data_IF_167756652985
#
_entry.id   IF_167756652985
#
_cell.length_a   1.000
_cell.length_b   1.000
_cell.length_c   1.000
_cell.angle_alpha   90.00
_cell.angle_beta   90.00
_cell.angle_gamma   90.00
#
_symmetry.space_group_name_H-M   'P 1'
#
loop_
_entity.id
_entity.type
_entity.pdbx_description
1 polymer ?
#
# COMPACT_ATOMS: atom_id res chain seq x y z
N UNK A 1 -23.39 -14.95 13.21
CA UNK A 1 -23.64 -13.95 12.27
C UNK A 1 -22.39 -13.20 11.81
N UNK A 2 -21.69 -13.97 11.04
CA UNK A 2 -20.60 -13.97 10.53
C UNK A 2 -21.06 -13.13 8.85
N UNK A 3 -21.10 -12.19 9.11
CA UNK A 3 -21.82 -11.62 7.65
C UNK A 3 -20.08 -10.94 6.69
N UNK A 4 -20.05 -11.33 5.41
CA UNK A 4 -19.28 -11.23 4.45
C UNK A 4 -17.54 -10.85 4.09
N UNK A 5 -17.26 -12.04 4.04
CA UNK A 5 -15.78 -11.98 3.07
C UNK A 5 -16.00 -11.40 1.99
N UNK A 6 -15.68 -10.23 1.30
CA UNK A 6 -15.64 -9.65 0.57
C UNK A 6 -15.88 -10.34 -0.79
N UNK A 7 -17.00 -10.01 -1.20
CA UNK A 7 -17.53 -10.83 -2.49
C UNK A 7 -16.96 -9.17 -3.52
N UNK A 8 -15.32 -9.30 -4.19
CA UNK A 8 -15.09 -8.17 -5.07
C UNK A 8 -16.05 -7.98 -5.97
N UNK A 9 -16.55 -6.37 -5.80
CA UNK A 9 -17.56 -6.29 -7.20
C UNK A 9 -16.71 -5.59 -8.28
N UNK A 10 -17.53 -6.71 -9.60
CA UNK A 10 -17.31 -6.42 -10.65
C UNK A 10 -18.05 -5.21 -10.77
N UNK A 11 -16.96 -3.70 -11.19
CA UNK A 11 -17.83 -2.90 -11.78
C UNK A 11 -17.95 -2.85 -13.24
N UNK A 12 -19.57 -2.21 -13.52
CA UNK A 12 -19.75 -2.33 -14.42
C UNK A 12 -19.47 -1.17 -15.86
N UNK A 13 -18.15 -0.67 -15.98
CA UNK A 13 -17.87 0.43 -16.63
C UNK A 13 -16.93 -0.05 -18.16
N UNK A 14 -17.22 1.01 -18.67
CA UNK A 14 -16.74 0.42 -20.13
C UNK A 14 -15.03 0.91 -20.23
N UNK A 15 -14.63 0.15 -21.31
CA UNK A 15 -13.46 0.09 -21.26
C UNK A 15 -12.54 1.08 -21.87
N UNK A 16 -13.63 1.75 -22.34
CA UNK A 16 -13.10 3.18 -23.19
C UNK A 16 -13.39 4.28 -22.10
N UNK A 17 -14.43 4.41 -21.06
CA UNK A 17 -14.38 5.29 -20.53
C UNK A 17 -13.01 5.11 -19.60
N UNK A 18 -12.69 3.79 -19.43
CA UNK A 18 -11.26 4.19 -18.39
C UNK A 18 -10.67 4.34 -18.73
N UNK A 19 -10.17 4.13 -20.06
CA UNK A 19 -9.01 4.83 -20.79
C UNK A 19 -9.04 6.23 -21.08
N UNK A 20 -10.26 6.48 -21.23
CA UNK A 20 -9.96 8.27 -21.23
C UNK A 20 -9.87 8.75 -19.82
N UNK A 21 -10.60 8.15 -18.81
CA UNK A 21 -10.05 8.49 -16.86
C UNK A 21 -9.18 8.00 -17.04
N UNK A 22 -7.88 7.35 -17.32
CA UNK A 22 -6.73 6.87 -17.31
C UNK A 22 -5.96 8.17 -17.97
N UNK A 23 -6.37 8.91 -19.30
CA UNK A 23 -5.49 9.86 -20.01
C UNK A 23 -5.35 11.04 -19.25
N UNK A 24 -7.05 11.69 -18.78
CA UNK A 24 -7.14 12.75 -17.80
C UNK A 24 -6.02 12.35 -16.61
N UNK A 25 -6.07 11.39 -16.01
CA UNK A 25 -5.29 11.37 -14.82
C UNK A 25 -3.91 11.32 -14.90
N UNK A 26 -3.11 11.05 -16.19
CA UNK A 26 -2.11 11.27 -16.91
C UNK A 26 -1.29 9.73 -16.48
N UNK A 27 -1.54 8.87 -16.14
CA UNK A 27 -1.43 7.29 -15.92
C UNK A 27 -1.16 6.44 -16.81
N UNK A 28 -1.92 6.71 -18.71
CA UNK A 28 -2.03 5.80 -19.48
C UNK A 28 -0.86 5.11 -19.88
N UNK A 29 -0.07 5.63 -19.51
CA UNK A 29 1.87 5.27 -20.05
C UNK A 29 2.10 3.72 -19.54
N UNK A 30 1.87 3.89 -18.18
CA UNK A 30 2.65 3.23 -16.87
C UNK A 30 1.57 1.93 -17.22
N UNK A 31 0.49 1.64 -17.32
CA UNK A 31 -0.48 0.73 -17.88
C UNK A 31 -0.50 -0.05 -18.51
N UNK A 32 0.39 0.49 -19.79
CA UNK A 32 1.20 -0.46 -21.01
C UNK A 32 2.42 -1.27 -20.45
N UNK A 33 3.30 -0.64 -19.31
CA UNK A 33 4.63 -0.65 -19.52
C UNK A 33 4.18 -2.44 -18.46
N UNK A 34 5.33 -3.50 -19.40
CA UNK A 34 4.77 -5.38 -18.59
C UNK A 34 5.77 -4.92 -17.09
N UNK A 35 6.48 -3.86 -16.89
CA UNK A 35 7.38 -4.08 -15.57
C UNK A 35 6.57 -3.58 -14.40
N UNK A 36 5.67 -3.29 -13.98
CA UNK A 36 4.73 -2.48 -13.58
C UNK A 36 3.54 -2.91 -13.01
N UNK A 37 3.77 -3.02 -12.08
CA UNK A 37 2.42 -4.44 -10.64
C UNK A 37 1.57 -3.59 -10.20
N UNK A 38 1.78 -2.41 -9.59
CA UNK A 38 1.05 -1.08 -9.32
C UNK A 38 1.11 -0.19 -9.61
N UNK A 39 0.32 0.85 -9.64
CA UNK A 39 0.36 2.10 -9.66
C UNK A 39 -0.25 3.01 -8.38
N UNK A 40 0.41 3.53 -7.87
CA UNK A 40 0.28 4.44 -6.50
C UNK A 40 0.12 5.66 -6.78
N UNK A 41 -0.78 6.45 -6.40
CA UNK A 41 -0.58 8.06 -6.12
C UNK A 41 -1.52 8.36 -4.57
N UNK A 42 -0.62 9.08 -3.96
CA UNK A 42 -0.59 8.81 -2.46
C UNK A 42 -0.94 10.82 -2.45
N UNK A 43 -0.44 11.55 -3.35
CA UNK A 43 -0.88 13.05 -3.06
C UNK A 43 -0.89 13.54 -4.34
N UNK A 44 -1.03 15.00 -4.50
CA UNK A 44 -0.91 15.35 -6.39
C UNK A 44 0.26 15.73 -6.51
N UNK A 45 0.47 15.69 -7.82
CA UNK A 45 1.55 15.91 -8.45
C UNK A 45 2.77 14.65 -8.41
N UNK A 46 2.78 13.53 -7.75
CA UNK A 46 3.09 12.64 -8.63
C UNK A 46 2.54 10.89 -8.21
N UNK A 47 3.43 10.08 -8.96
CA UNK A 47 3.18 8.45 -9.24
C UNK A 47 4.18 7.38 -8.28
N UNK A 48 3.74 6.56 -7.43
CA UNK A 48 4.53 5.79 -7.50
C UNK A 48 3.99 4.80 -8.13
N UNK A 49 4.79 4.13 -8.83
CA UNK A 49 4.88 2.80 -9.73
C UNK A 49 5.74 1.53 -8.89
N UNK A 50 5.25 0.28 -8.65
CA UNK A 50 5.92 -0.43 -7.90
C UNK A 50 5.96 -2.07 -9.26
N UNK A 51 7.18 -2.39 -9.15
CA UNK A 51 7.69 -2.89 -10.38
C UNK A 51 8.57 -3.83 -9.93
N UNK A 52 8.94 -4.97 -10.36
CA UNK A 52 9.79 -6.03 -10.19
C UNK A 52 11.16 -5.88 -9.52
N UNK A 53 11.52 -4.16 -9.69
CA UNK A 53 12.83 -3.63 -8.90
C UNK A 53 12.91 -3.17 -7.61
N UNK A 54 11.52 -3.08 -7.58
CA UNK A 54 11.20 -1.77 -6.38
C UNK A 54 10.30 -0.45 -6.83
N UNK A 55 9.90 0.29 -5.81
CA UNK A 55 9.51 1.35 -6.34
C UNK A 55 10.34 2.29 -6.97
N UNK A 56 9.20 3.12 -7.62
CA UNK A 56 9.83 4.15 -8.63
C UNK A 56 8.85 5.32 -8.40
N UNK A 57 9.45 6.38 -8.15
CA UNK A 57 8.66 7.79 -8.15
C UNK A 57 8.88 8.52 -9.58
N UNK A 58 7.67 8.73 -9.92
CA UNK A 58 7.89 9.75 -11.13
C UNK A 58 6.90 11.07 -10.74
N UNK A 59 6.67 11.81 -11.03
CA UNK A 59 6.62 13.43 -11.06
C UNK A 59 5.57 13.44 -12.22
N UNK A 60 4.61 14.08 -11.61
CA UNK A 60 3.32 14.22 -12.80
C UNK A 60 2.94 15.65 -12.58
N UNK A 61 3.32 16.69 -12.75
CA UNK A 61 3.03 18.05 -12.53
C UNK A 61 1.27 18.34 -12.82
N UNK A 62 0.45 17.63 -13.66
CA UNK A 62 -0.47 17.70 -14.28
C UNK A 62 -1.45 16.98 -13.50
N UNK A 63 -1.04 15.97 -12.77
CA UNK A 63 -1.63 15.40 -11.38
C UNK A 63 -2.11 16.32 -10.26
N UNK A 64 -3.12 17.09 -10.46
CA UNK A 64 -3.99 17.73 -9.20
C UNK A 64 -4.76 17.19 -8.39
N UNK A 65 -5.20 17.84 -7.18
CA UNK A 65 -6.00 17.57 -6.51
C UNK A 65 -7.06 17.09 -7.26
N UNK A 66 -8.26 17.93 -7.91
CA UNK A 66 -9.45 17.92 -8.35
C UNK A 66 -9.05 16.72 -9.13
N UNK A 67 -8.21 16.63 -10.61
CA UNK A 67 -8.30 16.11 -11.20
C UNK A 67 -8.31 14.22 -10.46
N UNK A 68 -7.33 14.33 -9.67
CA UNK A 68 -7.49 12.86 -8.91
C UNK A 68 -8.85 12.60 -8.31
N UNK A 69 -9.18 13.14 -7.36
CA UNK A 69 -10.83 13.52 -6.84
C UNK A 69 -11.68 12.97 -8.01
N UNK A 70 -11.55 14.02 -8.93
CA UNK A 70 -12.84 13.86 -9.92
C UNK A 70 -12.76 12.82 -10.59
N UNK A 71 -11.16 11.53 -10.83
CA UNK A 71 -11.01 10.45 -11.12
C UNK A 71 -11.89 9.38 -10.25
N UNK A 72 -11.80 9.26 -9.06
CA UNK A 72 -12.34 8.41 -7.89
C UNK A 72 -14.32 8.95 -7.89
N UNK A 73 -14.49 9.63 -8.01
CA UNK A 73 -16.16 10.01 -7.97
C UNK A 73 -16.12 9.68 -9.38
N UNK A 74 -16.08 10.04 -10.53
CA UNK A 74 -16.43 9.55 -11.65
C UNK A 74 -16.27 8.45 -12.13
N UNK A 75 -15.42 7.31 -11.98
CA UNK A 75 -15.04 5.98 -12.07
C UNK A 75 -15.95 4.98 -10.80
N UNK A 76 -16.48 5.66 -9.29
CA UNK A 76 -17.50 4.64 -8.52
C UNK A 76 -18.74 5.42 -9.22
N UNK A 77 -19.44 6.20 -9.48
CA UNK A 77 -20.22 6.48 -10.27
C UNK A 77 -20.50 5.99 -11.18
N UNK A 78 -19.78 5.86 -12.37
CA UNK A 78 -19.94 4.57 -13.40
C UNK A 78 -19.50 3.12 -13.18
N UNK A 79 -19.41 2.96 -11.83
CA UNK A 79 -19.58 1.63 -11.50
C UNK A 79 -20.20 0.83 -11.42
N UNK A 80 -21.42 1.05 -11.41
CA UNK A 80 -22.39 0.79 -11.29
C UNK A 80 -22.73 -0.46 -10.43
N UNK A 81 -21.67 -0.47 -9.41
CA UNK A 81 -21.72 -1.71 -8.17
C UNK A 81 -22.58 -1.46 -6.96
N UNK A 82 -23.13 0.34 -7.13
CA UNK A 82 -24.24 0.59 -5.91
C UNK A 82 -23.03 1.42 -4.70
N UNK A 83 -21.88 0.92 -4.73
CA UNK A 83 -21.14 1.68 -3.42
C UNK A 83 -21.29 3.25 -4.26
N UNK A 84 -20.52 3.84 -3.34
CA UNK A 84 -20.31 5.70 -3.37
C UNK A 84 -19.09 5.70 -2.37
N UNK A 85 -18.54 6.91 -2.88
CA UNK A 85 -17.29 7.26 -2.61
C UNK A 85 -17.88 8.99 -1.65
N UNK A 86 -18.22 8.91 -0.57
CA UNK A 86 -18.09 10.54 0.30
C UNK A 86 -17.06 10.85 1.08
N UNK A 87 -17.97 11.97 2.04
CA UNK A 87 -17.03 12.37 3.53
C UNK A 87 -17.20 11.37 4.40
N UNK A 88 -18.71 10.25 4.11
CA UNK A 88 -18.96 9.96 5.32
C UNK A 88 -18.66 8.37 5.05
N UNK A 89 -18.41 7.55 3.75
CA UNK A 89 -17.92 7.07 3.37
C UNK A 89 -16.63 6.72 2.71
N UNK A 90 -15.45 7.30 2.85
CA UNK A 90 -14.01 7.56 2.08
C UNK A 90 -13.24 6.72 1.25
N UNK A 91 -13.68 5.54 1.59
CA UNK A 91 -13.09 3.84 1.83
C UNK A 91 -13.85 3.64 -0.09
N UNK A 92 -13.81 3.04 -0.75
CA UNK A 92 -13.77 2.06 -1.39
C UNK A 92 -12.87 1.34 -2.69
N UNK A 93 -13.05 0.54 -2.53
CA UNK A 93 -12.72 -0.87 -3.55
C UNK A 93 -13.67 -1.02 -4.82
N UNK A 94 -13.10 -1.40 -5.85
CA UNK A 94 -13.09 -1.89 -7.28
C UNK A 94 -12.54 -2.86 -8.01
N UNK A 95 -12.63 -3.95 -8.34
CA UNK A 95 -12.72 -5.00 -9.63
C UNK A 95 -13.16 -4.44 -11.07
N UNK A 96 -12.20 -3.61 -11.94
CA UNK A 96 -12.75 -3.53 -12.99
C UNK A 96 -12.62 -4.35 -14.28
N UNK A 97 -13.45 -3.91 -15.31
CA UNK A 97 -13.98 -5.70 -16.46
C UNK A 97 -12.46 -5.92 -17.04
N UNK A 98 -11.48 -5.44 -16.53
CA UNK A 98 -10.15 -5.19 -17.59
C UNK A 98 -8.62 -6.15 -16.70
N UNK A 99 -9.87 -6.06 -15.42
CA UNK A 99 -9.13 -7.03 -14.05
C UNK A 99 -7.97 -6.72 -13.27
N UNK A 100 -8.06 -5.25 -13.66
CA UNK A 100 -7.24 -4.26 -12.55
C UNK A 100 -8.15 -4.18 -11.36
N UNK A 101 -7.11 -3.86 -10.04
CA UNK A 101 -8.26 -3.63 -8.49
C UNK A 101 -7.94 -2.60 -8.00
N UNK A 102 -8.79 -1.62 -7.81
CA UNK A 102 -8.52 -0.05 -7.51
C UNK A 102 -8.75 -0.01 -5.57
N UNK A 103 -8.18 0.32 -5.27
CA UNK A 103 -8.48 0.89 -3.63
C UNK A 103 -8.42 2.74 -3.90
N UNK A 104 -9.65 3.40 -3.73
CA UNK A 104 -9.01 4.83 -3.94
C UNK A 104 -9.59 5.30 -2.36
N UNK A 105 -9.18 6.13 -1.30
CA UNK A 105 -9.13 7.16 -0.26
C UNK A 105 -9.37 8.86 -0.18
N UNK A 106 -10.35 8.78 0.41
CA UNK A 106 -10.16 10.19 -0.27
C UNK A 106 -10.47 11.47 1.27
N UNK A 107 -10.34 12.21 1.50
CA UNK A 107 -10.79 13.01 2.61
C UNK A 107 -12.45 12.66 3.28
N UNK A 108 -12.47 12.74 4.59
CA UNK A 108 -11.61 12.28 5.60
C UNK A 108 -10.38 11.69 6.29
N UNK A 109 -10.72 10.80 5.53
CA UNK A 109 -10.12 9.39 5.93
C UNK A 109 -8.24 9.23 5.65
N UNK A 110 -7.83 10.73 4.47
CA UNK A 110 -6.58 10.64 3.97
C UNK A 110 -6.77 12.45 4.34
N UNK A 111 -5.09 13.21 4.66
CA UNK A 111 -5.21 14.62 4.83
C UNK A 111 -6.16 15.54 3.61
N UNK A 112 -6.56 16.20 4.15
CA UNK A 112 -7.27 16.91 3.56
C UNK A 112 -6.82 17.63 1.64
N UNK A 113 -5.91 17.80 1.78
CA UNK A 113 -5.12 18.10 0.45
C UNK A 113 -4.56 16.64 -0.51
N UNK A 114 -4.68 15.67 -0.43
CA UNK A 114 -4.47 14.40 0.07
C UNK A 114 -5.59 13.49 -1.30
N UNK A 115 -4.90 12.65 -1.71
CA UNK A 115 -5.90 11.18 -2.61
C UNK A 115 -5.72 10.04 -2.47
N UNK A 116 -5.49 9.27 -1.78
CA UNK A 116 -4.83 7.83 -2.11
C UNK A 116 -5.62 7.01 -3.46
N UNK A 117 -4.97 7.19 -4.17
CA UNK A 117 -5.32 5.83 -5.21
C UNK A 117 -4.40 4.75 -5.41
N UNK A 118 -4.76 4.14 -5.08
CA UNK A 118 -4.01 2.33 -5.87
C UNK A 118 -4.66 1.37 -6.35
N UNK A 119 -3.82 1.44 -8.08
CA UNK A 119 -4.89 0.54 -9.06
C UNK A 119 -3.27 -0.96 -9.01
N UNK A 120 -3.55 -1.93 -8.68
CA UNK A 120 -3.28 -3.02 -9.03
C UNK A 120 -3.57 -3.62 -10.44
N UNK A 121 -2.30 -4.00 -11.52
CA UNK A 121 -2.28 -4.70 -12.62
C UNK A 121 -2.51 -6.05 -11.93
N UNK A 122 -3.17 -6.87 -13.47
CA UNK A 122 -3.54 -8.12 -13.19
C UNK A 122 -2.15 -8.21 -14.16
N UNK A 123 -1.67 -9.86 -13.57
CA UNK A 123 -0.65 -10.35 -14.02
C UNK A 123 -0.66 -10.77 -15.51
N UNK A 124 0.16 -10.41 -16.01
CA UNK A 124 0.53 -10.64 -17.63
C UNK A 124 1.16 -11.87 -18.04
N UNK A 125 2.01 -12.57 -16.32
CA UNK A 125 2.77 -13.06 -16.90
C UNK A 125 1.68 -14.70 -15.94
N UNK A 126 1.47 -15.65 -17.07
CA UNK A 126 1.35 -16.92 -16.12
C UNK A 126 2.61 -17.97 -16.48
N UNK A 127 3.30 -17.58 -15.67
CA UNK A 127 4.31 -19.01 -15.31
C UNK A 127 3.84 -20.30 -15.24
N UNK A 128 4.18 -21.14 -15.80
CA UNK A 128 4.27 -22.71 -16.14
C UNK A 128 5.14 -23.04 -14.96
N UNK A 129 5.16 -24.34 -14.39
CA UNK A 129 5.32 -24.64 -13.65
C UNK A 129 7.18 -25.43 -14.02
N UNK A 130 7.24 -25.71 -15.02
CA UNK A 130 8.39 -25.81 -16.22
C UNK A 130 9.36 -24.46 -16.28
N UNK A 131 8.72 -23.22 -16.58
CA UNK A 131 9.23 -22.10 -16.36
C UNK A 131 10.04 -21.70 -14.51
N UNK A 132 9.06 -22.02 -13.81
CA UNK A 132 9.30 -22.02 -12.24
C UNK A 132 10.67 -22.86 -12.27
N UNK A 133 10.82 -23.87 -12.64
CA UNK A 133 11.83 -24.77 -12.85
C UNK A 133 13.43 -24.37 -12.98
N UNK A 134 12.96 -23.99 -14.63
CA UNK A 134 14.01 -23.38 -15.59
C UNK A 134 14.24 -22.27 -14.73
N UNK A 135 13.96 -20.91 -14.12
CA UNK A 135 13.80 -19.56 -13.18
C UNK A 135 14.84 -20.75 -11.82
N UNK A 136 14.82 -21.56 -11.59
CA UNK A 136 15.40 -21.78 -10.51
C UNK A 136 14.70 -21.56 -8.71
N UNK A 137 13.38 -21.61 -9.38
CA UNK A 137 12.49 -21.10 -8.35
C UNK A 137 12.37 -22.02 -7.38
N UNK A 138 11.92 -23.40 -7.61
CA UNK A 138 12.27 -24.79 -6.59
C UNK A 138 13.53 -24.39 -6.03
N UNK A 139 14.85 -24.48 -6.59
CA UNK A 139 16.16 -24.79 -5.33
C UNK A 139 16.08 -23.11 -4.72
N UNK A 140 15.62 -22.63 -4.45
CA UNK A 140 15.28 -21.85 -3.09
C UNK A 140 14.47 -22.27 -2.08
N UNK A 141 13.55 -22.98 -1.96
CA UNK A 141 12.49 -23.43 -1.25
C UNK A 141 13.12 -23.85 -0.54
N UNK A 142 13.01 -23.23 1.03
CA UNK A 142 13.61 -23.65 2.08
C UNK A 142 12.92 -25.02 2.72
N UNK A 143 13.67 -26.29 2.50
CA UNK A 143 13.21 -27.66 2.77
C UNK A 143 12.60 -27.76 4.41
N UNK A 144 13.23 -26.89 5.47
CA UNK A 144 13.59 -27.70 6.85
C UNK A 144 12.99 -26.10 7.13
N UNK A 145 12.00 -25.69 7.88
CA UNK A 145 11.71 -24.82 8.92
C UNK A 145 11.33 -24.88 10.34
N UNK A 146 11.81 -26.16 10.68
CA UNK A 146 11.96 -26.54 11.98
C UNK A 146 12.73 -25.47 12.92
N UNK A 147 14.06 -24.97 12.35
CA UNK A 147 15.09 -24.23 13.30
C UNK A 147 14.75 -22.88 12.48
N UNK A 148 15.11 -21.82 13.80
CA UNK A 148 15.90 -20.31 13.98
C UNK A 148 16.14 -20.24 12.49
N UNK A 149 15.33 -19.28 11.92
CA UNK A 149 16.19 -18.76 10.47
C UNK A 149 17.48 -17.80 11.06
N UNK A 150 18.47 -17.63 10.09
CA UNK A 150 19.49 -17.06 10.07
C UNK A 150 19.95 -15.53 10.91
N UNK A 151 18.36 -14.81 10.42
CA UNK A 151 17.97 -13.75 10.83
C UNK A 151 17.95 -13.88 12.07
N UNK A 152 16.73 -14.70 12.56
CA UNK A 152 16.44 -15.04 13.90
C UNK A 152 17.56 -14.61 14.68
N UNK A 153 18.54 -16.02 14.45
CA UNK A 153 19.84 -16.22 14.95
C UNK A 153 20.88 -15.05 15.24
N UNK A 154 20.52 -13.94 14.68
CA UNK A 154 21.02 -12.87 14.57
C UNK A 154 20.77 -12.05 15.52
N UNK A 155 19.65 -12.36 15.74
CA UNK A 155 18.57 -11.31 16.44
C UNK A 155 18.45 -11.97 18.30
N UNK A 156 18.68 -13.42 18.13
CA UNK A 156 18.88 -13.92 19.24
C UNK A 156 20.13 -13.45 20.06
N UNK A 157 21.51 -13.42 19.04
CA UNK A 157 22.49 -13.01 19.59
C UNK A 157 23.16 -11.61 20.10
N UNK A 158 21.99 -10.47 19.00
CA UNK A 158 22.14 -9.14 19.56
C UNK A 158 21.75 -9.03 20.91
N UNK A 159 20.28 -9.84 21.28
CA UNK A 159 19.84 -9.86 22.58
C UNK A 159 20.29 -10.61 23.60
N UNK A 160 21.03 -11.57 23.81
CA UNK A 160 21.95 -12.25 24.38
C UNK A 160 23.48 -11.10 24.81
N UNK A 161 23.98 -10.70 23.79
CA UNK A 161 24.99 -9.72 23.61
C UNK A 161 24.32 -8.64 24.64
N UNK A 162 22.85 -8.51 24.88
CA UNK A 162 22.12 -7.17 25.20
C UNK A 162 21.90 -5.70 24.61
N UNK A 163 22.86 -6.10 23.34
CA UNK A 163 22.55 -4.61 21.93
C UNK A 163 20.90 -4.40 21.60
N UNK A 164 20.43 -4.14 22.71
CA UNK A 164 18.74 -3.63 22.28
C UNK A 164 18.90 -2.62 20.97
N UNK A 165 19.98 -2.05 20.53
CA UNK A 165 19.86 -0.89 19.74
C UNK A 165 20.38 -1.62 18.18
N UNK A 166 21.47 -2.53 18.20
CA UNK A 166 21.71 -3.79 17.13
C UNK A 166 20.20 -4.52 16.83
N UNK A 167 19.73 -5.12 17.66
CA UNK A 167 18.21 -6.04 18.01
C UNK A 167 17.57 -4.87 17.18
N UNK A 168 17.10 -3.85 18.07
CA UNK A 168 16.04 -3.43 16.85
C UNK A 168 16.13 -2.86 15.52
N UNK A 169 17.57 -2.12 15.31
CA UNK A 169 17.52 -1.98 14.36
C UNK A 169 17.71 -3.01 13.24
N UNK A 170 18.13 -4.56 13.34
CA UNK A 170 18.11 -5.71 12.57
C UNK A 170 16.60 -6.08 12.65
N UNK A 171 15.58 -5.99 13.18
CA UNK A 171 14.58 -6.51 13.22
C UNK A 171 13.75 -5.75 12.43
N UNK A 172 13.65 -4.35 12.40
CA UNK A 172 12.97 -3.47 11.15
C UNK A 172 13.41 -3.98 10.01
N UNK A 173 14.61 -3.48 9.92
CA UNK A 173 15.49 -3.78 8.34
C UNK A 173 14.66 -5.54 8.20
N UNK A 174 15.08 -6.68 8.88
CA UNK A 174 14.35 -7.57 8.84
C UNK A 174 12.61 -7.92 8.61
N UNK A 175 11.73 -7.20 8.51
CA UNK A 175 10.92 -6.56 8.49
C UNK A 175 9.94 -7.58 9.79
N UNK A 176 10.50 -7.50 10.84
CA UNK A 176 9.43 -8.43 12.09
C UNK A 176 8.50 -7.39 12.26
N UNK A 177 7.38 -8.53 12.42
CA UNK A 177 6.05 -7.43 12.88
C UNK A 177 6.93 -7.49 14.81
N UNK A 178 6.68 -6.08 14.89
CA UNK A 178 7.28 -5.46 16.66
C UNK A 178 5.98 -5.05 16.76
N UNK A 179 5.05 -5.12 18.12
CA UNK A 179 4.40 -4.37 18.99
C UNK A 179 5.11 -3.80 20.58
N UNK A 180 4.81 -2.64 20.49
CA UNK A 180 5.51 -2.00 21.60
C UNK A 180 4.29 -1.57 22.52
N UNK A 181 4.47 -2.43 23.81
CA UNK A 181 3.26 -2.33 24.85
C UNK A 181 3.86 -1.79 25.67
N UNK A 182 3.10 -1.40 27.23
CA UNK A 182 3.49 -0.50 28.63
C UNK A 182 2.12 0.04 28.98
N UNK A 183 2.34 0.84 29.59
CA UNK A 183 0.93 1.40 30.61
C UNK A 183 0.76 2.82 29.69
N UNK A 184 -0.14 3.11 29.80
CA UNK A 184 -0.51 5.13 29.02
C UNK A 184 0.43 5.87 29.58
N UNK A 185 1.61 6.66 29.13
CA UNK A 185 2.18 7.21 29.07
C UNK A 185 3.46 7.37 29.43
N UNK A 186 3.66 5.59 29.29
CA UNK A 186 5.13 4.83 29.48
C UNK A 186 6.14 5.51 28.26
N UNK A 187 6.23 6.14 27.60
CA UNK A 187 6.56 5.93 26.23
C UNK A 187 6.88 5.13 24.89
N UNK A 188 5.52 4.93 24.99
CA UNK A 188 5.59 3.92 23.83
C UNK A 188 5.45 4.40 22.06
N UNK A 189 4.73 5.28 21.99
CA UNK A 189 4.51 6.06 20.81
C UNK A 189 6.62 6.66 20.33
N UNK A 190 7.15 7.53 21.25
CA UNK A 190 8.55 7.85 21.23
C UNK A 190 8.74 6.75 20.90
N UNK A 191 8.84 5.43 21.86
CA UNK A 191 9.57 4.95 21.12
C UNK A 191 9.37 3.74 19.67
N UNK A 192 8.26 3.55 19.31
CA UNK A 192 7.56 3.14 17.73
C UNK A 192 8.32 4.72 16.93
N UNK A 193 8.03 5.71 17.02
CA UNK A 193 8.88 6.60 16.54
C UNK A 193 10.29 6.36 15.75
N UNK A 194 11.09 6.19 16.63
CA UNK A 194 12.39 5.90 16.85
C UNK A 194 12.47 4.50 15.93
N UNK A 195 11.69 3.46 16.39
CA UNK A 195 11.78 2.48 15.22
C UNK A 195 11.36 2.41 13.96
N UNK A 196 10.99 3.53 13.42
CA UNK A 196 10.33 3.97 12.18
C UNK A 196 11.44 4.50 12.10
N UNK A 197 11.90 5.44 11.95
CA UNK A 197 13.56 5.85 11.40
C UNK A 197 14.47 5.38 10.79
N UNK A 198 14.30 3.95 11.62
CA UNK A 198 14.83 2.63 11.11
C UNK A 198 14.67 1.97 9.43
N UNK A 199 13.55 2.08 9.11
CA UNK A 199 12.86 1.60 8.00
C UNK A 199 13.37 2.38 7.01
N UNK A 200 13.90 1.79 5.82
CA UNK A 200 14.69 2.17 4.53
C UNK A 200 13.85 3.12 3.58
N UNK A 201 13.98 4.36 3.20
CA UNK A 201 13.47 5.31 2.28
C UNK A 201 12.79 4.59 0.93
N UNK A 202 13.21 3.47 0.52
CA UNK A 202 12.30 3.00 -0.42
C UNK A 202 11.49 2.08 -0.15
N UNK A 203 11.14 2.00 0.93
CA UNK A 203 9.72 1.24 1.31
C UNK A 203 8.18 1.90 1.51
N UNK A 204 7.13 1.25 0.88
CA UNK A 204 5.96 2.03 1.01
C UNK A 204 5.49 2.08 2.50
N UNK A 205 4.75 3.07 2.80
CA UNK A 205 4.42 3.06 4.26
C UNK A 205 3.27 4.13 4.14
N UNK A 206 2.20 3.03 5.45
CA UNK A 206 0.90 3.26 5.60
C UNK A 206 0.57 3.66 7.15
N UNK A 207 0.13 4.33 7.54
CA UNK A 207 -0.16 4.89 8.91
C UNK A 207 -1.42 4.61 9.09
N UNK A 208 -1.84 4.16 10.39
CA UNK A 208 -3.35 4.08 10.39
C UNK A 208 -3.05 4.44 11.98
N UNK A 209 -4.29 5.82 11.83
CA UNK A 209 -4.08 6.37 13.26
C UNK A 209 -5.54 7.05 13.47
N UNK A 210 -5.72 7.06 14.82
CA UNK A 210 -7.31 7.91 15.46
C UNK A 210 -6.59 9.62 15.84
N UNK A 211 -5.58 9.66 15.59
CA UNK A 211 -4.95 10.90 15.80
C UNK A 211 -3.25 11.44 15.31
N UNK A 212 -3.33 12.10 15.04
CA UNK A 212 -1.80 12.13 13.89
C UNK A 212 -0.67 12.23 15.24
N UNK A 213 0.58 10.72 14.91
CA UNK A 213 1.10 10.94 16.05
C UNK A 213 2.48 10.45 15.25
N UNK A 214 2.49 9.78 13.98
CA UNK A 214 3.69 9.42 13.42
C UNK A 214 3.63 10.33 12.39
N UNK A 215 4.48 11.44 12.45
CA UNK A 215 5.09 12.27 11.03
C UNK A 215 6.61 10.78 10.53
N UNK A 216 6.35 10.62 9.06
CA UNK A 216 7.28 9.84 8.47
C UNK A 216 7.54 10.40 7.24
N UNK A 217 8.73 10.42 6.70
CA UNK A 217 9.84 11.15 5.99
C UNK A 217 9.32 10.54 4.93
N UNK A 218 9.48 9.17 4.75
CA UNK A 218 9.29 8.13 3.34
C UNK A 218 8.54 9.02 2.32
N UNK A 219 9.41 9.04 1.08
CA UNK A 219 8.02 9.41 0.35
C UNK A 219 6.99 8.67 -0.11
N UNK A 220 7.19 7.57 -0.26
CA UNK A 220 5.88 6.75 -0.39
C UNK A 220 4.91 6.82 0.53
N UNK A 221 4.24 7.43 1.33
CA UNK A 221 3.52 6.92 2.38
C UNK A 221 2.22 7.77 2.42
N UNK A 222 1.16 7.23 2.90
CA UNK A 222 -0.29 7.15 2.64
C UNK A 222 -0.56 7.31 4.13
N UNK A 223 -1.06 8.14 4.95
CA UNK A 223 -1.37 8.77 6.37
C UNK A 223 -3.24 8.29 6.81
N UNK A 224 -3.34 7.47 6.79
CA UNK A 224 -5.15 7.53 6.96
C UNK A 224 -5.05 7.91 8.29
N UNK A 225 -6.72 8.12 8.37
CA UNK A 225 -7.06 8.37 9.86
C UNK A 225 -8.53 7.97 10.21
N UNK A 226 -8.87 7.25 11.12
CA UNK A 226 -10.06 7.25 11.66
C UNK A 226 -10.51 7.43 12.79
N UNK A 227 -12.00 8.28 12.60
CA UNK A 227 -12.73 8.32 14.11
C UNK A 227 -13.20 7.29 14.65
N UNK A 228 -13.20 7.60 15.88
CA UNK A 228 -13.52 6.61 17.30
C UNK A 228 -14.99 7.32 17.36
N UNK A 229 -15.59 6.78 16.32
CA UNK A 229 -17.47 7.22 16.82
C UNK A 229 -18.59 7.35 16.02
N UNK A 230 -18.31 6.79 14.26
CA UNK A 230 -19.53 6.13 13.71
C UNK A 230 -19.56 7.46 12.92
N UNK A 231 -19.11 8.77 12.99
CA UNK A 231 -18.79 10.05 12.59
C UNK A 231 -17.80 10.30 11.89
N UNK A 232 -18.08 10.40 10.37
CA UNK A 232 -16.76 9.85 9.52
C UNK A 232 -18.11 8.64 8.45
#
# INVERSE_FOLDING_TARGET
MTEGLDSETIANISTEFLEYQYHVLGITQFLSDPSVTEICINRPGEVFLETIKGWQRIEVPSLSFDRARQFCTTVVNESKTGQRITSVDPVVSLTFPTGQRAQFVLPPAVPADHVSITIRLPSRYTKTLEQYRQDGFFAQILEDTTGVSAMDEELLALKQARDYHGFFSKAVHYKKNIVVSGATGSGKTTFMKSLVTHIPDDERLITIEDARELFIEQPNRVHLIYSRGGQG
#
